data_IF_824284506463
#
_entry.id   IF_824284506463
#
_cell.length_a   1.000
_cell.length_b   1.000
_cell.length_c   1.000
_cell.angle_alpha   90.00
_cell.angle_beta   90.00
_cell.angle_gamma   90.00
#
_symmetry.space_group_name_H-M   'P 1'
#
loop_
_entity.id
_entity.type
_entity.pdbx_description
1 polymer ?
#
# COMPACT_ATOMS: atom_id res chain seq x y z
N UNK A 1 18.69 -18.63 41.73
CA UNK A 1 18.82 -17.72 40.88
C UNK A 1 17.98 -17.80 39.89
N UNK A 2 17.26 -18.34 39.46
CA UNK A 2 16.14 -18.28 38.54
C UNK A 2 15.04 -17.03 38.68
N UNK A 3 14.76 -16.90 39.79
CA UNK A 3 13.54 -16.34 40.04
C UNK A 3 13.73 -14.97 40.00
N UNK A 4 14.79 -14.20 39.90
CA UNK A 4 15.50 -13.27 39.22
C UNK A 4 15.11 -13.15 37.71
N UNK A 5 15.66 -13.29 37.23
CA UNK A 5 15.85 -13.61 35.82
C UNK A 5 14.00 -13.17 35.37
N UNK A 6 13.50 -14.20 35.97
CA UNK A 6 11.90 -14.36 35.90
C UNK A 6 11.20 -13.08 35.78
N UNK A 7 11.49 -11.92 36.89
CA UNK A 7 10.97 -10.93 37.49
C UNK A 7 11.60 -9.65 36.06
N UNK A 8 12.72 -10.11 35.62
CA UNK A 8 13.93 -9.04 34.89
C UNK A 8 13.22 -9.18 33.28
N UNK A 9 12.32 -10.68 32.92
CA UNK A 9 11.83 -10.97 32.15
C UNK A 9 10.29 -10.11 32.12
N UNK A 10 9.59 -10.36 33.19
CA UNK A 10 8.04 -9.64 33.13
C UNK A 10 8.27 -8.09 33.13
N UNK A 11 9.55 -7.63 34.08
CA UNK A 11 9.41 -6.47 34.09
C UNK A 11 10.02 -5.67 31.95
N UNK A 12 10.43 -6.13 31.80
CA UNK A 12 10.96 -5.98 30.68
C UNK A 12 9.51 -6.20 29.16
N UNK A 13 9.06 -6.99 29.78
CA UNK A 13 7.91 -7.20 28.27
C UNK A 13 6.87 -6.13 28.82
N UNK A 14 6.48 -5.79 30.29
CA UNK A 14 5.94 -4.63 30.65
C UNK A 14 6.61 -3.63 30.08
N UNK A 15 7.09 -3.24 29.92
CA UNK A 15 8.11 -2.04 29.35
C UNK A 15 7.94 -2.24 27.50
N UNK A 16 8.42 -3.45 27.61
CA UNK A 16 7.97 -3.02 25.75
C UNK A 16 6.45 -2.98 25.61
N UNK A 17 5.52 -3.61 26.01
CA UNK A 17 4.20 -3.25 25.88
C UNK A 17 3.78 -2.00 26.49
N UNK A 18 4.78 -1.11 26.96
CA UNK A 18 3.96 0.54 27.22
C UNK A 18 4.79 1.45 26.18
N UNK A 19 5.70 1.36 25.78
CA UNK A 19 6.73 2.57 25.11
C UNK A 19 6.74 1.97 24.00
N UNK A 20 6.27 0.74 23.16
CA UNK A 20 6.07 -0.02 21.98
C UNK A 20 4.49 0.90 20.89
N UNK A 21 5.02 2.11 20.51
CA UNK A 21 4.07 2.74 19.63
C UNK A 21 3.44 1.69 18.75
N UNK A 22 2.33 1.73 18.76
CA UNK A 22 1.83 0.80 17.70
C UNK A 22 2.17 1.59 16.20
N UNK A 23 2.58 0.15 15.42
CA UNK A 23 3.19 0.46 14.37
C UNK A 23 2.23 1.35 13.51
N UNK A 24 2.46 2.05 12.39
CA UNK A 24 2.03 3.13 11.49
C UNK A 24 1.33 2.10 11.18
N UNK A 25 -0.13 1.88 10.52
CA UNK A 25 -0.58 1.38 9.94
C UNK A 25 0.08 1.75 8.27
N UNK A 26 0.14 0.69 7.62
CA UNK A 26 0.65 0.39 5.96
C UNK A 26 0.22 1.89 5.22
N UNK A 27 0.82 2.60 4.99
CA UNK A 27 0.12 3.69 4.49
C UNK A 27 -0.44 3.42 3.08
N UNK A 28 -1.32 3.85 2.70
CA UNK A 28 -2.22 3.79 1.27
C UNK A 28 -1.11 4.03 0.07
N UNK A 29 -1.05 3.20 -1.02
CA UNK A 29 -0.23 3.75 -1.87
C UNK A 29 -1.01 4.57 -2.43
N UNK A 30 0.02 6.01 -3.13
CA UNK A 30 -0.22 7.00 -3.36
C UNK A 30 -0.37 6.83 -4.99
N UNK A 31 -1.33 7.97 -5.45
CA UNK A 31 -1.90 7.96 -7.52
C UNK A 31 -0.20 7.96 -7.59
N UNK A 32 0.68 9.07 -7.14
CA UNK A 32 2.16 9.16 -7.59
C UNK A 32 2.82 7.65 -7.44
N UNK A 33 2.83 6.98 -6.83
CA UNK A 33 3.69 5.32 -7.33
C UNK A 33 3.10 4.97 -8.17
N UNK A 34 2.64 5.33 -8.97
CA UNK A 34 2.06 4.51 -10.65
C UNK A 34 2.35 5.27 -11.80
N UNK A 35 3.45 4.29 -12.54
CA UNK A 35 3.62 4.96 -14.11
C UNK A 35 2.19 4.91 -14.66
N UNK A 36 1.38 5.52 -15.22
CA UNK A 36 0.12 5.27 -16.33
C UNK A 36 0.88 6.22 -17.49
N UNK A 37 -0.24 5.92 -18.51
CA UNK A 37 0.52 6.35 -20.03
C UNK A 37 -0.62 7.12 -19.62
N UNK A 38 -0.12 8.40 -19.98
CA UNK A 38 -0.81 9.85 -19.90
C UNK A 38 -0.09 10.49 -21.39
N UNK A 39 -1.19 11.24 -22.15
CA UNK A 39 -0.49 12.42 -22.84
C UNK A 39 -0.18 13.42 -22.67
N UNK A 40 1.17 13.79 -22.89
CA UNK A 40 2.05 15.27 -22.78
C UNK A 40 1.62 15.99 -23.88
N UNK A 41 1.70 17.30 -23.60
CA UNK A 41 1.56 18.49 -24.48
C UNK A 41 2.32 18.34 -25.45
N UNK A 42 1.37 18.34 -26.75
CA UNK A 42 1.62 18.45 -28.20
C UNK A 42 2.00 16.91 -28.90
N UNK A 43 1.02 15.66 -27.94
CA UNK A 43 0.88 14.36 -28.44
C UNK A 43 -0.13 14.22 -29.30
N UNK A 44 -0.02 13.92 -30.54
CA UNK A 44 -0.83 14.07 -31.00
C UNK A 44 -2.05 13.09 -31.35
N UNK A 45 -3.38 13.98 -31.69
CA UNK A 45 -4.68 13.26 -31.46
C UNK A 45 -5.09 12.23 -32.39
N UNK A 46 -4.99 10.77 -32.49
CA UNK A 46 -5.49 10.13 -33.53
C UNK A 46 -7.21 9.80 -33.71
N UNK A 47 -7.53 9.70 -34.59
CA UNK A 47 -8.99 9.94 -35.36
C UNK A 47 -9.12 8.86 -36.18
N UNK A 48 -9.68 7.64 -35.70
CA UNK A 48 -9.77 6.29 -36.80
C UNK A 48 -11.20 6.65 -37.15
N UNK A 49 -10.93 5.96 -38.61
CA UNK A 49 -12.34 5.39 -39.55
C UNK A 49 -12.13 4.17 -39.59
N UNK A 50 -12.93 3.32 -38.91
CA UNK A 50 -13.11 2.14 -39.54
C UNK A 50 -12.46 1.08 -37.95
N UNK A 51 -11.78 0.00 -38.33
CA UNK A 51 -11.26 -0.89 -37.45
C UNK A 51 -9.80 -1.19 -37.31
N UNK A 52 -9.06 -0.83 -36.45
CA UNK A 52 -7.65 -0.31 -36.21
C UNK A 52 -6.97 -0.49 -34.90
N UNK A 53 -6.48 -1.20 -34.96
CA UNK A 53 -5.27 -1.64 -33.53
C UNK A 53 -3.93 -0.41 -33.05
N UNK A 54 -4.17 0.18 -32.13
CA UNK A 54 -3.39 1.39 -31.61
C UNK A 54 -2.82 1.40 -30.42
N UNK A 55 -1.39 1.75 -29.82
CA UNK A 55 -0.91 1.43 -29.13
C UNK A 55 -1.07 2.63 -27.92
N UNK A 56 -1.54 3.75 -28.83
CA UNK A 56 -1.63 4.92 -28.27
C UNK A 56 -3.33 4.88 -27.35
N UNK A 57 -2.72 4.22 -26.27
CA UNK A 57 -4.35 4.59 -25.45
C UNK A 57 -3.42 5.52 -23.73
N UNK A 58 -4.55 5.92 -23.20
CA UNK A 58 -4.28 6.53 -22.06
C UNK A 58 -5.03 6.37 -20.56
N UNK A 59 -4.97 6.73 -19.40
CA UNK A 59 -5.74 6.33 -18.16
C UNK A 59 -6.50 8.06 -18.27
N UNK A 60 -8.06 7.77 -18.54
CA UNK A 60 -8.64 8.48 -18.55
C UNK A 60 -8.99 8.94 -16.84
N UNK A 61 -9.05 8.02 -16.28
CA UNK A 61 -9.78 8.30 -14.59
C UNK A 61 -9.37 6.72 -13.89
N UNK A 62 -8.27 6.93 -12.54
CA UNK A 62 -8.30 5.61 -12.18
C UNK A 62 -8.63 5.79 -10.22
N UNK A 63 -8.89 5.01 -9.38
CA UNK A 63 -9.01 5.78 -8.33
C UNK A 63 -9.52 4.23 -7.07
N UNK A 64 -9.83 4.43 -6.06
CA UNK A 64 -9.81 3.20 -4.81
C UNK A 64 -8.76 2.88 -4.40
N UNK A 65 -7.97 3.77 -3.99
CA UNK A 65 -7.09 4.09 -3.12
C UNK A 65 -7.09 3.59 -1.71
N UNK A 66 -8.34 2.75 -1.24
CA UNK A 66 -8.56 2.30 0.45
C UNK A 66 -7.85 1.18 0.49
N UNK A 67 -6.95 1.04 1.35
CA UNK A 67 -6.56 0.28 2.19
C UNK A 67 -7.67 -0.71 2.90
N UNK A 68 -7.80 -1.95 2.51
CA UNK A 68 -8.80 -3.02 3.28
C UNK A 68 -7.85 -3.51 3.84
N UNK A 69 -8.21 -3.60 4.96
CA UNK A 69 -7.43 -4.72 5.96
C UNK A 69 -8.10 -6.43 5.18
N UNK A 70 -6.93 -6.94 5.28
CA UNK A 70 -7.31 -8.78 4.94
C UNK A 70 -7.89 -9.22 6.28
N UNK A 71 -8.95 -9.68 6.41
CA UNK A 71 -9.70 -10.20 7.58
C UNK A 71 -9.39 -11.47 6.99
N UNK A 72 -7.89 -12.00 7.55
CA UNK A 72 -7.99 -13.64 7.61
C UNK A 72 -8.23 -14.24 8.94
N UNK A 73 -9.43 -15.05 8.58
CA UNK A 73 -9.66 -15.99 9.85
C UNK A 73 -8.33 -16.97 9.38
N UNK A 74 -6.83 -16.46 10.35
CA UNK A 74 -6.15 -17.65 10.12
C UNK A 74 -6.69 -18.88 9.69
N UNK A 75 -5.73 -19.87 8.63
CA UNK A 75 -5.60 -21.08 8.71
C UNK A 75 -4.08 -21.12 8.20
N UNK A 76 -3.24 -21.42 9.73
CA UNK A 76 -2.13 -20.90 10.04
C UNK A 76 -1.10 -20.29 9.89
#
# INVERSE_FOLDING_TARGET
MFAWALVFLVASVAIQAILVKPQPGQQATALEDFDFPQADEGTPQAVFFGDCWTEGWMVLWYGNYRTRKIQSKGKK
#
